data_IF_904931159466
#
_entry.id   IF_904931159466
#
_cell.length_a   1.000
_cell.length_b   1.000
_cell.length_c   1.000
_cell.angle_alpha   90.00
_cell.angle_beta   90.00
_cell.angle_gamma   90.00
#
_symmetry.space_group_name_H-M   'P 1'
#
loop_
_entity.id
_entity.type
_entity.pdbx_description
1 polymer ?
#
# COMPACT_ATOMS: atom_id res chain seq x y z
N UNK A 1 41.06 26.38 1.87
CA UNK A 1 40.90 25.02 2.43
C UNK A 1 39.53 24.76 3.24
N UNK A 2 39.15 25.64 4.18
CA UNK A 2 38.39 25.30 5.02
C UNK A 2 37.22 26.03 4.15
N UNK A 3 37.27 27.04 3.39
CA UNK A 3 35.80 26.98 2.27
C UNK A 3 35.41 26.32 1.52
N UNK A 4 36.25 25.53 1.42
CA UNK A 4 35.85 24.39 0.44
C UNK A 4 35.39 23.22 0.94
N UNK A 5 35.41 23.19 2.11
CA UNK A 5 34.67 21.64 3.26
C UNK A 5 33.30 22.24 3.11
N UNK A 6 33.34 23.64 3.54
CA UNK A 6 32.10 23.92 3.97
C UNK A 6 30.82 24.12 2.83
N UNK A 7 31.49 24.14 1.50
CA UNK A 7 30.84 23.91 0.34
C UNK A 7 29.99 21.92 0.03
N UNK A 8 31.39 21.75 0.47
CA UNK A 8 31.00 20.12 -0.10
C UNK A 8 29.59 19.91 0.86
N UNK A 9 29.89 20.25 2.25
CA UNK A 9 28.51 19.74 3.12
C UNK A 9 27.46 19.97 2.87
N UNK A 10 27.69 21.45 2.41
CA UNK A 10 26.40 22.13 1.48
C UNK A 10 25.62 21.58 0.63
N UNK A 11 26.40 20.98 -0.79
CA UNK A 11 26.44 20.02 -2.02
C UNK A 11 25.27 18.48 -0.75
N UNK A 12 25.89 17.94 -0.39
CA UNK A 12 25.33 16.53 -0.11
C UNK A 12 24.05 16.94 0.93
N UNK A 13 23.57 17.97 1.68
CA UNK A 13 22.90 18.57 2.38
C UNK A 13 21.32 18.64 1.10
N UNK A 14 21.87 19.18 -0.25
CA UNK A 14 21.09 20.12 -1.32
C UNK A 14 20.67 18.22 -1.73
N UNK A 15 21.15 17.56 -2.22
CA UNK A 15 21.17 16.09 -2.87
C UNK A 15 19.38 15.74 -3.08
N UNK A 16 18.84 16.32 -3.36
CA UNK A 16 17.47 15.64 -3.92
C UNK A 16 17.33 14.58 -4.62
N UNK A 17 18.37 13.83 -5.01
CA UNK A 17 18.90 12.27 -5.71
C UNK A 17 17.89 11.71 -4.89
N UNK A 18 16.54 11.49 -5.44
CA UNK A 18 16.20 9.69 -4.50
C UNK A 18 14.58 10.04 -3.86
N UNK A 19 14.19 11.90 -4.31
CA UNK A 19 12.89 12.55 -3.73
C UNK A 19 11.99 11.89 -4.42
N UNK A 20 12.22 11.74 -5.84
CA UNK A 20 10.79 10.99 -6.37
C UNK A 20 11.05 9.37 -6.09
N UNK A 21 11.76 8.36 -5.57
CA UNK A 21 11.77 7.14 -5.10
C UNK A 21 10.60 7.40 -3.98
N UNK A 22 11.06 8.38 -3.27
CA UNK A 22 10.30 8.48 -1.69
C UNK A 22 8.74 8.80 -2.37
N UNK A 23 8.33 9.77 -3.09
CA UNK A 23 6.86 9.67 -3.51
C UNK A 23 6.76 8.52 -3.56
N UNK A 24 7.33 8.02 -4.67
CA UNK A 24 6.64 6.08 -4.94
C UNK A 24 6.41 5.22 -3.91
N UNK A 25 7.25 5.14 -3.06
CA UNK A 25 7.34 4.56 -1.58
C UNK A 25 6.09 5.07 -1.11
N UNK A 26 5.65 6.53 -0.75
CA UNK A 26 4.36 7.02 -0.35
C UNK A 26 2.97 6.30 -0.71
N UNK A 27 2.87 6.98 -2.07
CA UNK A 27 1.95 6.13 -2.86
C UNK A 27 1.69 5.06 -2.88
N UNK A 28 2.68 3.62 -2.28
CA UNK A 28 2.74 2.41 -2.42
C UNK A 28 2.39 2.09 -0.96
N UNK A 29 2.91 2.85 -0.16
CA UNK A 29 2.56 2.58 1.48
C UNK A 29 0.77 3.19 1.73
N UNK A 30 0.47 3.91 0.97
CA UNK A 30 -1.31 4.40 1.03
C UNK A 30 -1.99 3.62 0.47
N UNK A 31 -1.62 3.00 -0.44
CA UNK A 31 -2.29 2.30 -1.30
C UNK A 31 -2.43 0.95 -0.20
N UNK A 32 -1.52 0.25 0.17
CA UNK A 32 -1.47 -0.60 1.00
C UNK A 32 -1.97 -0.54 2.31
N UNK A 33 -2.44 0.58 3.20
CA UNK A 33 -2.66 0.99 4.13
C UNK A 33 -4.78 1.11 4.05
N UNK A 34 -4.99 1.29 2.80
CA UNK A 34 -6.42 1.47 2.34
C UNK A 34 -6.84 -0.11 2.16
N UNK A 35 -5.86 -1.05 1.41
CA UNK A 35 -6.03 -2.30 1.47
C UNK A 35 -6.59 -3.23 2.90
N UNK A 36 -5.80 -2.98 3.38
CA UNK A 36 -5.40 -3.52 4.95
C UNK A 36 -6.90 -2.82 5.90
N UNK A 37 -6.95 -1.74 5.46
CA UNK A 37 -8.47 -1.58 6.28
C UNK A 37 -9.78 -2.17 5.73
N UNK A 38 -10.07 -2.29 4.19
CA UNK A 38 -10.94 -3.26 3.97
C UNK A 38 -10.66 -4.71 3.46
N UNK A 39 -9.46 -5.11 3.67
CA UNK A 39 -9.54 -6.72 3.22
C UNK A 39 -10.50 -7.63 3.71
N UNK A 40 -10.85 -7.78 5.10
CA UNK A 40 -11.68 -8.37 6.03
C UNK A 40 -12.77 -7.97 5.22
N UNK A 41 -13.24 -6.70 5.34
CA UNK A 41 -14.64 -6.76 4.62
C UNK A 41 -15.08 -7.32 3.34
N UNK A 42 -14.07 -7.31 2.00
CA UNK A 42 -14.12 -8.38 1.24
C UNK A 42 -14.08 -9.24 1.44
N UNK A 43 -13.41 -9.90 2.38
CA UNK A 43 -13.60 -11.08 2.57
C UNK A 43 -14.71 -12.21 3.47
N UNK A 44 -15.52 -11.57 4.09
CA UNK A 44 -16.28 -10.80 4.61
C UNK A 44 -17.56 -11.47 3.68
N UNK A 45 -17.47 -11.04 2.89
CA UNK A 45 -19.12 -10.42 1.52
C UNK A 45 -18.35 -11.76 0.60
N UNK A 46 -17.44 -12.20 0.80
CA UNK A 46 -16.96 -13.50 -0.08
C UNK A 46 -17.06 -13.99 -0.04
N UNK A 47 -17.36 -14.84 1.36
CA UNK A 47 -17.70 -16.01 2.59
C UNK A 47 -18.98 -16.09 2.46
N UNK A 48 -19.83 -14.81 2.42
CA UNK A 48 -21.43 -14.78 2.48
C UNK A 48 -22.23 -15.35 1.43
N UNK A 49 -21.34 -14.55 0.30
CA UNK A 49 -21.99 -15.14 -1.07
C UNK A 49 -21.81 -16.58 -1.27
N UNK A 50 -20.39 -17.20 -1.14
CA UNK A 50 -20.45 -18.99 -1.30
C UNK A 50 -21.51 -19.06 -0.41
N UNK A 51 -21.26 -19.13 0.83
CA UNK A 51 -22.15 -20.00 2.23
C UNK A 51 -23.38 -20.17 1.24
N UNK A 52 -24.65 -18.82 0.96
CA UNK A 52 -25.59 -18.33 0.51
C UNK A 52 -25.54 -19.59 -0.87
N UNK A 53 -24.81 -19.11 -2.37
CA UNK A 53 -24.82 -19.78 -3.37
C UNK A 53 -25.04 -21.63 -2.88
N UNK A 54 -24.05 -22.12 -2.03
CA UNK A 54 -24.13 -23.64 -1.93
C UNK A 54 -25.05 -23.98 -1.04
N UNK A 55 -25.91 -23.17 -0.14
CA UNK A 55 -27.25 -23.47 0.75
C UNK A 55 -28.37 -23.47 -0.42
N UNK A 56 -28.46 -22.58 -1.19
CA UNK A 56 -29.06 -22.34 -2.25
C UNK A 56 -29.51 -23.75 -3.31
N UNK A 57 -27.90 -24.24 -3.54
CA UNK A 57 -27.64 -25.37 -4.62
C UNK A 57 -28.31 -26.64 -3.82
N UNK A 58 -27.69 -27.00 -2.75
CA UNK A 58 -29.04 -28.27 -1.66
C UNK A 58 -29.69 -28.30 -1.77
N UNK A 59 -30.42 -27.61 -1.13
CA UNK A 59 -31.89 -26.77 -1.52
C UNK A 59 -32.61 -27.56 -2.60
N UNK A 60 -32.00 -27.03 -3.94
CA UNK A 60 -32.70 -27.48 -5.17
C UNK A 60 -32.42 -29.07 -5.52
N UNK A 61 -31.62 -29.83 -4.66
CA UNK A 61 -31.14 -31.32 -4.85
C UNK A 61 -32.07 -32.19 -3.82
N UNK A 62 -32.45 -31.80 -2.70
CA UNK A 62 -33.18 -32.43 -1.60
C UNK A 62 -34.85 -31.91 -2.30
#
# INVERSE_FOLDING_TARGET
MMTSIVGSMKGFWKDEEGLGTLEMILIIAVLIAVVLLFKEKIQEVVEALIDTAGEKSQKVFE
#
